data_IF_912352560623
#
_entry.id   IF_912352560623
#
_cell.length_a   1.000
_cell.length_b   1.000
_cell.length_c   1.000
_cell.angle_alpha   90.00
_cell.angle_beta   90.00
_cell.angle_gamma   90.00
#
_symmetry.space_group_name_H-M   'P 1'
#
loop_
_entity.id
_entity.type
_entity.pdbx_description
1 polymer ?
#
# COMPACT_ATOMS: atom_id res chain seq x y z
N UNK A 1 64.07 5.66 33.37
CA UNK A 1 62.54 6.35 32.71
C UNK A 1 63.11 6.98 32.09
N UNK A 2 62.75 6.67 30.70
CA UNK A 2 60.68 6.70 30.11
C UNK A 2 60.57 6.25 28.90
N UNK A 3 59.54 5.53 29.17
CA UNK A 3 58.97 4.64 27.76
C UNK A 3 58.18 5.86 26.70
N UNK A 4 58.20 5.43 25.26
CA UNK A 4 56.91 5.26 24.63
C UNK A 4 56.78 5.68 23.14
N UNK A 5 57.15 4.24 22.54
CA UNK A 5 56.06 3.43 21.97
C UNK A 5 55.00 4.52 20.79
N UNK A 6 55.62 4.34 19.85
CA UNK A 6 54.64 3.44 18.44
C UNK A 6 53.12 3.55 18.77
N UNK A 7 52.35 4.75 17.94
CA UNK A 7 50.92 4.16 17.78
C UNK A 7 50.87 5.38 16.92
N UNK A 8 50.74 5.07 15.32
CA UNK A 8 49.83 5.90 14.27
C UNK A 8 49.80 4.89 13.03
N UNK A 9 48.81 3.44 13.56
CA UNK A 9 48.84 2.85 12.11
C UNK A 9 48.33 1.42 12.93
N UNK A 10 46.81 2.71 13.46
CA UNK A 10 45.43 1.43 14.08
C UNK A 10 44.09 2.61 14.65
N UNK A 11 43.74 2.94 13.46
CA UNK A 11 42.49 3.37 13.53
C UNK A 11 41.16 3.99 12.23
N UNK A 12 41.54 2.51 11.19
CA UNK A 12 40.50 2.73 10.44
C UNK A 12 39.74 1.21 10.62
N UNK A 13 39.05 1.25 11.69
CA UNK A 13 38.35 0.04 11.42
C UNK A 13 36.91 0.36 11.32
N UNK A 14 36.49 0.31 10.13
CA UNK A 14 35.27 -0.14 9.77
C UNK A 14 33.94 -0.92 10.48
N UNK A 15 33.25 0.84 10.90
CA UNK A 15 32.39 0.13 10.95
C UNK A 15 31.37 -0.09 10.12
N UNK A 16 31.25 -1.94 9.95
CA UNK A 16 30.02 -2.34 9.43
C UNK A 16 29.34 -2.58 10.57
N UNK A 17 28.44 -2.00 10.85
CA UNK A 17 27.31 -2.29 11.64
C UNK A 17 26.66 -4.04 11.31
N UNK A 18 26.95 -4.93 11.85
CA UNK A 18 26.22 -6.19 11.33
C UNK A 18 24.65 -5.78 11.69
N UNK A 19 23.75 -5.64 10.98
CA UNK A 19 22.40 -5.30 11.27
C UNK A 19 21.90 -6.77 11.47
N UNK A 20 21.62 -7.11 12.24
CA UNK A 20 21.23 -8.17 13.50
C UNK A 20 19.78 -8.86 12.11
N UNK A 21 20.04 -9.80 12.10
CA UNK A 21 19.10 -10.28 11.48
C UNK A 21 18.36 -11.18 12.65
N UNK A 22 16.91 -10.78 12.45
CA UNK A 22 15.69 -10.90 13.37
C UNK A 22 14.80 -12.24 13.09
N UNK A 23 15.05 -13.03 13.34
CA UNK A 23 13.64 -13.94 13.72
C UNK A 23 12.27 -12.83 14.72
N UNK A 24 11.15 -12.51 13.57
CA UNK A 24 10.14 -11.23 14.42
C UNK A 24 9.07 -11.85 14.48
N UNK A 25 8.53 -11.24 15.06
CA UNK A 25 6.72 -11.64 14.60
C UNK A 25 6.57 -9.84 14.28
N UNK A 26 5.20 -9.83 13.01
CA UNK A 26 5.27 -8.52 12.53
C UNK A 26 3.91 -8.32 12.25
N UNK A 27 3.28 -7.59 12.84
CA UNK A 27 1.87 -7.32 13.07
C UNK A 27 1.51 -6.23 12.27
N UNK A 28 0.50 -6.08 11.13
CA UNK A 28 -0.24 -5.25 9.86
C UNK A 28 -1.60 -4.98 10.93
N UNK A 29 -1.71 -3.84 10.85
CA UNK A 29 -3.51 -3.50 11.25
C UNK A 29 -3.58 -2.07 10.45
N UNK A 30 -5.21 -2.24 10.09
CA UNK A 30 -6.02 -0.79 9.46
C UNK A 30 -7.40 -1.18 9.07
N UNK A 31 -7.52 -0.18 8.24
CA UNK A 31 -8.92 -0.75 7.57
C UNK A 31 -8.62 -0.07 6.06
N UNK A 32 -9.51 -1.31 5.56
CA UNK A 32 -9.79 -0.40 4.03
C UNK A 32 -11.00 -0.38 3.86
N UNK A 33 -11.49 0.39 2.57
CA UNK A 33 -13.01 0.50 2.02
C UNK A 33 -12.81 -0.85 0.72
N UNK A 34 -13.98 -1.48 1.40
CA UNK A 34 -14.38 -2.64 0.12
C UNK A 34 -14.23 -2.30 -1.21
N UNK A 35 -13.51 -3.21 -1.81
CA UNK A 35 -12.95 -3.60 -3.32
C UNK A 35 -12.44 -1.99 -3.86
N UNK A 36 -12.22 -1.16 -2.63
CA UNK A 36 -11.95 0.45 -3.24
C UNK A 36 -10.51 0.81 -2.76
N UNK A 37 -10.29 -0.21 -1.81
CA UNK A 37 -9.18 0.25 -1.23
C UNK A 37 -7.80 -1.27 -0.97
N UNK A 38 -6.49 -1.00 -1.51
CA UNK A 38 -5.61 -1.86 -1.46
C UNK A 38 -4.53 -1.25 -1.07
N UNK A 39 -3.86 -1.76 0.42
CA UNK A 39 -2.35 -1.44 1.29
C UNK A 39 -1.71 -2.69 0.97
N UNK A 40 -0.20 -1.66 0.68
CA UNK A 40 1.39 -2.65 0.20
C UNK A 40 2.35 -1.96 1.63
N UNK A 41 2.59 -3.22 1.73
CA UNK A 41 3.92 -3.16 3.09
C UNK A 41 4.78 -3.87 1.98
N UNK A 42 6.07 -3.14 2.12
CA UNK A 42 7.33 -3.50 1.50
C UNK A 42 7.83 -4.25 2.73
N UNK A 43 8.65 -5.60 2.57
CA UNK A 43 9.51 -6.10 3.46
C UNK A 43 10.59 -6.86 2.77
N UNK A 44 11.82 -7.25 3.48
CA UNK A 44 12.94 -8.09 2.54
C UNK A 44 13.45 -9.40 3.51
N UNK A 45 13.38 -10.71 3.18
CA UNK A 45 13.51 -11.99 3.56
C UNK A 45 15.19 -11.74 3.44
N UNK A 46 16.11 -12.48 4.45
CA UNK A 46 17.34 -12.48 4.22
C UNK A 46 17.48 -14.39 4.21
N UNK A 47 16.55 -15.00 4.38
CA UNK A 47 16.92 -16.37 3.86
C UNK A 47 15.90 -16.92 3.26
N UNK A 48 15.49 -18.60 2.86
CA UNK A 48 14.28 -19.23 2.70
C UNK A 48 13.38 -18.83 4.58
N UNK A 49 12.44 -19.46 4.03
CA UNK A 49 11.59 -19.64 5.66
C UNK A 49 9.94 -19.73 4.80
N UNK A 50 9.12 -20.37 6.14
CA UNK A 50 7.87 -20.89 5.73
C UNK A 50 6.69 -19.86 5.96
N UNK A 51 5.99 -19.02 5.23
CA UNK A 51 4.89 -17.86 5.79
C UNK A 51 4.19 -18.22 6.86
N UNK A 52 3.89 -17.60 7.97
CA UNK A 52 3.02 -18.21 9.27
C UNK A 52 2.26 -17.00 9.20
N UNK A 53 1.11 -16.68 8.62
CA UNK A 53 0.36 -15.80 8.93
C UNK A 53 -0.82 -16.45 9.86
N UNK A 54 -1.37 -15.36 10.72
CA UNK A 54 -2.98 -15.64 11.94
C UNK A 54 -3.12 -14.16 11.73
N UNK A 55 -4.70 -14.55 11.47
CA UNK A 55 -5.83 -13.13 11.67
C UNK A 55 -6.34 -13.02 13.07
N UNK A 56 -6.04 -11.68 13.31
CA UNK A 56 -6.59 -11.21 14.66
C UNK A 56 -7.98 -11.07 14.92
N UNK A 57 -8.61 -10.20 15.50
CA UNK A 57 -9.72 -9.68 15.83
C UNK A 57 -10.25 -9.08 14.78
N UNK A 58 -11.47 -8.93 14.37
CA UNK A 58 -12.05 -7.60 13.68
C UNK A 58 -11.30 -7.96 12.02
N UNK A 59 -11.08 -9.20 11.56
CA UNK A 59 -10.29 -9.42 9.86
C UNK A 59 -11.17 -9.87 9.04
N UNK A 60 -12.46 -10.29 9.34
CA UNK A 60 -13.18 -10.76 8.34
C UNK A 60 -13.59 -9.89 7.32
N UNK A 61 -13.76 -10.54 6.40
CA UNK A 61 -13.98 -9.77 5.07
C UNK A 61 -12.83 -8.92 4.45
N UNK A 62 -11.58 -9.08 5.08
CA UNK A 62 -10.07 -8.70 4.35
C UNK A 62 -9.53 -9.72 4.60
N UNK A 63 -8.57 -9.75 2.86
CA UNK A 63 -7.63 -10.84 2.79
C UNK A 63 -6.05 -10.39 2.27
N UNK A 64 -5.59 -10.99 2.40
CA UNK A 64 -4.06 -10.78 2.06
C UNK A 64 -3.21 -11.65 0.90
N UNK A 65 -2.18 -11.09 0.46
CA UNK A 65 -1.57 -12.26 -0.33
C UNK A 65 -0.12 -11.03 -0.40
N UNK A 66 0.80 -12.33 -0.19
CA UNK A 66 2.68 -11.90 -0.67
C UNK A 66 2.81 -12.48 -1.96
N UNK A 67 3.54 -10.82 -2.62
CA UNK A 67 4.48 -11.34 -3.69
C UNK A 67 5.45 -10.77 -3.83
N UNK A 68 6.28 -11.04 -4.99
CA UNK A 68 7.23 -10.24 -5.34
C UNK A 68 6.91 -8.81 -5.88
N UNK A 69 7.89 -7.71 -5.84
CA UNK A 69 7.75 -6.66 -6.50
C UNK A 69 7.24 -6.64 -7.84
N UNK A 70 7.05 -7.43 -8.65
CA UNK A 70 6.71 -7.67 -10.22
C UNK A 70 5.65 -8.33 -10.75
N UNK A 71 4.75 -8.55 -9.30
CA UNK A 71 4.02 -9.86 -9.37
C UNK A 71 3.59 -11.67 -10.30
N UNK A 72 5.07 -11.53 -10.42
CA UNK A 72 5.99 -12.90 -11.01
C UNK A 72 5.31 -14.37 -10.32
N UNK A 73 5.54 -14.09 -8.86
CA UNK A 73 4.71 -15.24 -7.84
C UNK A 73 3.99 -14.39 -6.97
N UNK A 74 3.19 -15.09 -6.30
CA UNK A 74 2.19 -14.93 -5.15
C UNK A 74 2.88 -16.34 -4.36
N UNK A 75 2.57 -15.66 -3.32
CA UNK A 75 2.39 -16.69 -1.73
C UNK A 75 1.21 -17.11 -0.85
N UNK A 76 0.65 -17.91 -0.55
CA UNK A 76 -0.06 -17.56 0.48
C UNK A 76 0.58 -18.55 1.73
N UNK A 77 -0.17 -18.54 2.51
CA UNK A 77 0.21 -19.05 4.23
C UNK A 77 0.74 -20.21 4.14
N UNK A 78 1.74 -20.73 4.78
CA UNK A 78 2.31 -22.23 4.58
C UNK A 78 3.31 -21.98 3.60
N UNK A 79 3.75 -20.80 2.46
CA UNK A 79 4.17 -21.75 1.74
C UNK A 79 5.38 -21.04 1.85
N UNK A 80 6.74 -21.96 0.97
CA UNK A 80 8.19 -21.33 1.37
C UNK A 80 8.42 -19.97 0.24
N UNK A 81 9.05 -18.77 1.36
CA UNK A 81 9.57 -17.82 0.60
C UNK A 81 10.45 -17.90 0.80
N UNK A 82 11.50 -17.28 -0.54
CA UNK A 82 13.22 -17.50 -0.50
C UNK A 82 13.39 -16.15 0.19
N UNK A 83 14.97 -16.20 -0.12
CA UNK A 83 15.65 -14.68 0.79
C UNK A 83 14.89 -13.53 -0.91
N UNK A 84 14.82 -12.42 -0.40
CA UNK A 84 13.94 -11.46 -1.43
C UNK A 84 13.36 -10.22 -0.94
N UNK A 85 12.89 -9.41 -1.88
CA UNK A 85 12.05 -8.02 -1.56
C UNK A 85 10.74 -8.72 -2.32
N UNK A 86 9.70 -8.39 -1.21
CA UNK A 86 8.11 -8.50 -1.19
C UNK A 86 7.49 -7.79 -1.08
N UNK A 87 6.37 -7.48 -1.11
CA UNK A 87 5.18 -7.50 -0.61
C UNK A 87 4.09 -7.63 0.04
N UNK A 88 3.52 -7.55 1.10
CA UNK A 88 2.66 -7.80 1.30
C UNK A 88 1.47 -6.62 0.97
N UNK A 89 0.26 -7.20 0.09
CA UNK A 89 -0.62 -6.55 -0.56
C UNK A 89 -2.02 -6.99 0.44
N UNK A 90 -2.75 -6.34 0.93
CA UNK A 90 -3.77 -6.03 1.86
C UNK A 90 -5.39 -6.13 0.99
N UNK A 91 -6.17 -6.43 0.80
CA UNK A 91 -7.69 -6.45 0.32
C UNK A 91 -8.70 -6.63 0.63
N UNK A 92 -9.76 -6.21 -0.04
CA UNK A 92 -11.22 -6.96 0.70
C UNK A 92 -11.16 -8.24 0.16
N UNK A 93 -11.87 -9.05 1.08
CA UNK A 93 -12.45 -10.12 0.24
C UNK A 93 -14.40 -10.32 0.13
N UNK A 94 -14.86 -10.40 -0.97
CA UNK A 94 -16.11 -10.17 -1.32
C UNK A 94 -16.70 -11.21 -0.74
N UNK A 95 -15.87 -12.38 -0.41
CA UNK A 95 -17.31 -13.30 -0.11
C UNK A 95 -17.41 -13.55 1.52
N UNK A 96 -16.72 -12.72 2.20
CA UNK A 96 -16.89 -12.26 3.97
C UNK A 96 -17.30 -11.08 4.14
N UNK A 97 -17.47 -10.21 3.05
CA UNK A 97 -17.60 -8.94 3.65
C UNK A 97 -18.86 -8.51 3.89
N UNK A 98 -19.54 -7.60 4.37
CA UNK A 98 -20.57 -6.85 4.47
C UNK A 98 -21.60 -6.24 3.24
N UNK A 99 -22.46 -5.55 2.95
CA UNK A 99 -22.83 -5.15 2.05
C UNK A 99 -21.50 -3.71 1.84
N UNK A 100 -21.85 -3.39 0.63
CA UNK A 100 -21.15 -2.44 -0.52
C UNK A 100 -21.72 -1.15 -0.02
N UNK A 101 -20.18 -0.31 -0.28
CA UNK A 101 -19.04 -0.15 0.62
C UNK A 101 -19.17 0.33 2.07
N UNK A 102 -18.41 -0.57 2.49
CA UNK A 102 -18.22 -0.36 3.90
C UNK A 102 -16.68 -0.81 4.36
N UNK A 103 -16.44 0.15 5.27
CA UNK A 103 -14.70 0.40 5.66
C UNK A 103 -14.86 -1.26 6.31
N UNK A 104 -13.47 -1.77 6.40
CA UNK A 104 -13.33 -3.30 6.79
C UNK A 104 -12.21 -3.24 7.73
N UNK A 105 -12.15 -3.80 8.66
CA UNK A 105 -11.06 -3.91 9.51
C UNK A 105 -9.79 -4.75 8.98
N UNK A 106 -8.70 -4.95 9.51
CA UNK A 106 -8.02 -6.07 9.07
C UNK A 106 -6.71 -6.27 10.64
N UNK A 107 -6.39 -7.00 10.68
CA UNK A 107 -5.09 -7.11 11.79
C UNK A 107 -4.57 -8.65 11.15
N UNK A 108 -3.20 -8.79 10.64
CA UNK A 108 -2.46 -10.23 10.08
C UNK A 108 -1.13 -9.88 11.01
N UNK A 109 -0.97 -10.80 11.38
CA UNK A 109 0.34 -11.17 12.00
C UNK A 109 1.29 -12.25 11.54
N UNK A 110 2.28 -11.71 11.09
CA UNK A 110 3.01 -12.61 10.44
C UNK A 110 4.57 -13.28 10.87
N UNK A 111 4.88 -14.28 11.14
CA UNK A 111 5.96 -15.48 11.28
C UNK A 111 6.80 -15.95 10.56
N UNK A 112 7.24 -16.90 11.20
CA UNK A 112 8.17 -18.08 10.39
C UNK A 112 9.00 -17.59 9.20
N UNK A 113 9.16 -15.78 8.83
CA UNK A 113 10.13 -15.63 8.37
C UNK A 113 11.80 -14.51 9.23
N UNK A 114 12.79 -14.72 8.17
CA UNK A 114 13.64 -14.07 8.77
C UNK A 114 14.18 -12.63 7.88
N UNK A 115 13.84 -11.49 8.66
CA UNK A 115 13.62 -10.44 7.93
C UNK A 115 15.44 -9.63 7.86
N UNK A 116 15.58 -9.06 6.25
CA UNK A 116 17.05 -8.37 6.19
C UNK A 116 16.88 -7.15 7.74
N UNK A 117 15.81 -6.68 7.50
CA UNK A 117 15.40 -5.50 8.39
C UNK A 117 14.63 -5.39 9.15
N UNK A 118 14.41 -5.28 10.15
CA UNK A 118 12.60 -4.90 10.54
C UNK A 118 11.38 -4.17 9.74
N UNK A 119 10.35 -4.69 9.24
CA UNK A 119 9.88 -4.67 8.31
C UNK A 119 9.15 -2.74 8.96
N UNK A 120 8.40 -2.25 8.39
CA UNK A 120 7.70 -0.82 8.22
C UNK A 120 6.56 -1.13 8.29
N UNK A 121 5.81 -1.04 9.27
CA UNK A 121 3.99 -1.65 8.88
C UNK A 121 3.08 -0.07 9.14
N UNK A 122 3.91 0.64 9.18
CA UNK A 122 3.22 2.07 8.33
C UNK A 122 2.63 2.51 7.16
N UNK A 123 1.59 3.03 7.09
CA UNK A 123 1.13 3.36 6.29
C UNK A 123 0.67 4.92 5.86
N UNK A 124 0.97 5.65 5.14
CA UNK A 124 1.44 6.74 5.02
C UNK A 124 -0.77 7.20 5.07
N UNK A 125 -0.99 8.28 5.75
CA UNK A 125 -2.20 8.71 5.77
C UNK A 125 -2.68 9.32 4.27
N UNK A 126 -3.91 8.88 4.41
CA UNK A 126 -3.99 10.23 2.63
C UNK A 126 -6.09 10.11 3.32
N UNK A 127 -6.54 11.61 3.49
CA UNK A 127 -7.62 11.77 3.72
C UNK A 127 -8.36 12.53 2.50
N UNK A 128 -9.33 12.09 2.01
CA UNK A 128 -9.70 13.01 1.23
C UNK A 128 -11.11 13.58 1.51
N UNK A 129 -11.59 14.86 1.05
CA UNK A 129 -12.32 15.41 1.38
C UNK A 129 -13.52 15.89 0.47
N UNK A 130 -13.38 15.68 -0.70
CA UNK A 130 -14.18 15.35 -2.34
C UNK A 130 -14.04 14.28 -3.04
N UNK A 131 -14.25 13.63 -3.92
CA UNK A 131 -15.69 13.57 -3.51
C UNK A 131 -15.83 12.29 -2.42
N UNK A 132 -17.44 12.78 -1.50
CA UNK A 132 -17.56 12.07 -0.25
C UNK A 132 -17.88 10.69 -0.33
N UNK A 133 -18.17 10.07 -1.94
CA UNK A 133 -18.11 8.65 -2.36
C UNK A 133 -17.41 8.41 -2.91
N UNK A 134 -16.98 7.24 -2.84
CA UNK A 134 -15.92 6.44 -3.64
C UNK A 134 -16.62 5.92 -5.17
N UNK A 135 -17.87 5.70 -5.06
CA UNK A 135 -18.83 4.96 -6.04
C UNK A 135 -19.51 6.41 -6.18
N UNK A 136 -19.52 7.19 -7.48
CA UNK A 136 -20.87 8.05 -8.02
C UNK A 136 -21.12 7.77 -9.15
N UNK A 137 -22.69 8.03 -9.40
CA UNK A 137 -23.35 8.26 -10.26
C UNK A 137 -23.63 9.74 -10.44
N UNK A 138 -23.17 9.10 -11.85
CA UNK A 138 -23.93 11.36 -12.40
C UNK A 138 -24.89 10.58 -13.79
N UNK A 139 -25.91 12.16 -13.37
CA UNK A 139 -27.01 11.71 -14.20
C UNK A 139 -26.28 12.48 -15.46
N UNK A 140 -27.21 12.09 -17.00
CA UNK A 140 -26.61 12.74 -17.83
C UNK A 140 -26.55 14.04 -18.01
N UNK A 141 -25.34 14.89 -18.78
CA UNK A 141 -24.69 16.10 -18.80
C UNK A 141 -23.26 16.58 -18.03
N UNK A 142 -23.49 17.76 -18.53
CA UNK A 142 -22.50 18.19 -18.34
C UNK A 142 -21.88 17.77 -16.89
N UNK A 143 -20.50 17.30 -15.81
CA UNK A 143 -20.55 17.92 -14.72
C UNK A 143 -18.55 17.91 -14.28
N UNK A 144 -18.54 18.66 -13.30
CA UNK A 144 -17.13 18.88 -12.80
C UNK A 144 -17.11 18.20 -11.60
N UNK A 145 -16.26 17.14 -11.43
CA UNK A 145 -15.75 16.34 -10.38
C UNK A 145 -14.50 16.94 -9.69
N UNK A 146 -14.68 17.07 -8.51
CA UNK A 146 -13.37 17.99 -7.75
C UNK A 146 -12.93 16.51 -6.95
N UNK A 147 -12.06 16.12 -7.21
CA UNK A 147 -11.13 15.25 -6.08
C UNK A 147 -10.12 16.55 -5.30
N UNK A 148 -10.32 16.46 -3.67
CA UNK A 148 -9.84 17.42 -2.87
C UNK A 148 -9.51 16.72 -1.61
N UNK A 149 -8.52 16.82 -1.13
CA UNK A 149 -7.68 15.84 0.13
C UNK A 149 -6.36 16.53 0.64
N UNK A 150 -6.09 15.87 1.31
CA UNK A 150 -4.57 15.94 1.79
C UNK A 150 -3.67 14.01 2.29
N UNK A 151 -2.99 14.53 2.38
CA UNK A 151 -1.62 13.21 3.09
C UNK A 151 -0.64 13.58 3.16
N UNK A 152 -0.18 12.84 4.32
CA UNK A 152 1.68 12.83 4.89
C UNK A 152 2.49 11.86 3.52
N UNK A 153 2.16 11.53 2.82
CA UNK A 153 3.13 10.52 2.03
C UNK A 153 3.85 11.03 1.52
N UNK A 154 5.31 10.71 1.30
CA UNK A 154 6.45 11.16 -0.06
C UNK A 154 6.06 11.87 -1.23
N UNK A 155 5.47 10.83 -1.50
CA UNK A 155 4.64 10.86 -2.86
C UNK A 155 3.30 10.50 -3.08
N UNK A 156 2.63 10.94 -3.92
CA UNK A 156 1.47 11.08 -3.63
C UNK A 156 1.49 11.51 -5.61
N UNK A 157 0.08 10.09 -6.17
CA UNK A 157 0.34 10.27 -7.49
C UNK A 157 -1.67 10.33 -8.11
N UNK A 158 -1.93 10.56 -8.62
CA UNK A 158 -3.46 10.54 -9.46
C UNK A 158 -3.21 10.09 -10.70
N UNK A 159 -4.17 8.57 -11.15
CA UNK A 159 -4.24 7.64 -11.95
C UNK A 159 -5.35 7.85 -12.50
N UNK A 160 -5.34 8.07 -13.93
CA UNK A 160 -6.84 7.44 -14.53
C UNK A 160 -6.27 6.42 -15.68
N UNK A 161 -6.85 5.77 -16.82
CA UNK A 161 -6.33 4.92 -17.36
C UNK A 161 -5.08 5.16 -18.39
N UNK A 162 -5.16 6.40 -18.30
CA UNK A 162 -4.26 6.57 -19.49
C UNK A 162 -2.87 6.81 -18.69
N UNK A 163 -2.97 7.77 -17.78
CA UNK A 163 -1.99 9.11 -17.28
C UNK A 163 -1.53 8.81 -15.73
N UNK A 164 -0.71 9.26 -15.32
CA UNK A 164 -0.15 9.37 -13.96
C UNK A 164 0.66 10.63 -13.88
N UNK A 165 -0.20 11.25 -12.97
CA UNK A 165 0.13 12.41 -12.67
C UNK A 165 0.41 12.29 -11.15
N UNK A 166 2.14 13.36 -10.29
CA UNK A 166 1.90 14.03 -9.34
C UNK A 166 1.17 15.28 -8.90
N UNK A 167 1.03 14.25 -7.46
CA UNK A 167 -0.41 15.57 -6.98
C UNK A 167 0.62 16.19 -5.71
N UNK A 168 0.72 17.43 -5.49
CA UNK A 168 0.77 17.58 -4.14
C UNK A 168 0.16 17.42 -3.04
N UNK A 169 0.74 17.16 -1.90
CA UNK A 169 0.31 16.72 -0.67
C UNK A 169 -0.88 17.63 0.34
N UNK A 170 -1.34 18.63 -0.22
CA UNK A 170 -2.57 19.53 -0.50
C UNK A 170 -2.85 19.23 -1.49
N UNK A 171 -4.31 18.66 -2.44
CA UNK A 171 -3.90 18.77 -3.25
C UNK A 171 -5.57 19.07 -3.57
N UNK A 172 -5.85 19.58 -5.31
CA UNK A 172 -7.45 19.86 -5.90
C UNK A 172 -7.21 19.40 -6.91
N UNK A 173 -7.90 18.51 -7.53
CA UNK A 173 -7.78 18.10 -9.15
C UNK A 173 -9.04 17.67 -9.67
N UNK A 174 -9.42 19.09 -10.91
CA UNK A 174 -10.88 18.56 -11.07
C UNK A 174 -10.80 17.55 -12.70
N UNK A 175 -11.73 16.97 -12.92
CA UNK A 175 -12.14 16.08 -13.93
C UNK A 175 -13.57 16.42 -14.14
N UNK A 176 -13.33 16.86 -15.91
CA UNK A 176 -14.66 17.08 -16.83
C UNK A 176 -15.24 15.97 -17.08
N UNK A 177 -16.60 15.56 -17.10
CA UNK A 177 -17.35 14.69 -17.61
C UNK A 177 -18.32 15.29 -18.83
N UNK A 178 -18.44 14.70 -20.03
CA UNK A 178 -19.56 15.67 -20.77
C UNK A 178 -20.06 14.06 -22.10
N UNK A 179 -20.59 14.74 -23.35
CA UNK A 179 -21.24 13.45 -23.91
C UNK A 179 -19.79 12.40 -24.57
N UNK A 180 -18.67 13.09 -24.71
CA UNK A 180 -17.76 12.28 -25.06
C UNK A 180 -16.98 11.66 -24.15
N UNK A 181 -17.54 11.50 -22.60
CA UNK A 181 -16.76 11.10 -21.36
C UNK A 181 -17.63 9.10 -21.75
N UNK A 182 -16.57 8.37 -21.25
CA UNK A 182 -17.57 6.57 -21.40
C UNK A 182 -18.10 6.55 -19.98
N UNK A 183 -19.29 5.66 -20.12
CA UNK A 183 -20.09 5.70 -19.28
C UNK A 183 -19.36 5.14 -18.00
N UNK A 184 -18.26 4.48 -18.28
CA UNK A 184 -17.67 4.02 -16.78
C UNK A 184 -16.57 4.58 -16.95
N UNK A 185 -15.87 5.21 -15.45
CA UNK A 185 -14.51 5.36 -15.43
C UNK A 185 -14.04 5.17 -13.94
N UNK A 186 -12.75 5.08 -13.67
CA UNK A 186 -11.95 4.34 -12.39
C UNK A 186 -10.61 5.74 -12.33
N UNK A 187 -10.61 5.49 -11.25
CA UNK A 187 -9.65 7.13 -10.95
C UNK A 187 -9.09 6.05 -9.53
N UNK A 188 -7.39 6.37 -9.61
CA UNK A 188 -6.79 5.96 -8.59
C UNK A 188 -5.99 6.97 -7.79
N UNK A 189 -5.77 7.27 -6.84
CA UNK A 189 -5.08 8.12 -5.60
C UNK A 189 -4.23 6.99 -4.75
N UNK A 190 -2.79 7.16 -5.27
CA UNK A 190 -1.39 6.39 -4.74
C UNK A 190 -0.80 7.38 -3.64
N UNK A 191 -1.31 7.23 -2.42
CA UNK A 191 0.13 7.39 -1.28
C UNK A 191 0.79 6.80 -1.09
N UNK A 192 2.06 7.43 -1.26
CA UNK A 192 3.46 6.26 -1.00
C UNK A 192 4.37 6.91 0.10
N UNK A 193 4.52 6.23 0.83
CA UNK A 193 5.69 6.64 2.03
C UNK A 193 7.17 6.85 1.61
N UNK A 194 7.82 6.86 2.41
CA UNK A 194 9.54 7.18 2.28
C UNK A 194 10.48 5.98 2.29
N UNK A 195 9.48 4.45 3.03
CA UNK A 195 9.64 3.07 3.15
C UNK A 195 9.41 2.56 1.71
N UNK A 196 8.45 3.05 0.79
CA UNK A 196 7.65 2.44 -0.10
C UNK A 196 6.31 1.80 -0.27
N UNK A 197 5.84 1.79 1.21
CA UNK A 197 4.58 1.51 1.55
C UNK A 197 3.66 2.33 1.28
N UNK A 198 2.82 1.70 0.51
CA UNK A 198 1.69 2.51 0.01
C UNK A 198 0.08 2.01 0.19
N UNK A 199 -0.75 3.16 -0.01
CA UNK A 199 -2.72 2.89 0.21
C UNK A 199 -2.55 3.32 -1.26
N UNK A 200 -3.57 2.49 -2.02
CA UNK A 200 -3.88 2.87 -2.97
C UNK A 200 -5.61 3.24 -2.99
N UNK A 201 -6.44 4.03 -3.05
CA UNK A 201 -7.82 4.15 -3.31
C UNK A 201 -7.99 4.50 -4.51
N UNK A 202 -9.30 3.82 -5.02
CA UNK A 202 -10.03 3.57 -6.13
C UNK A 202 -11.25 4.70 -5.93
N UNK A 203 -12.05 5.04 -7.06
CA UNK A 203 -12.78 5.99 -7.05
C UNK A 203 -13.46 5.55 -8.36
N UNK A 204 -14.91 4.91 -8.31
CA UNK A 204 -15.60 4.51 -9.39
C UNK A 204 -16.50 5.87 -9.91
N UNK A 205 -16.57 6.01 -11.55
CA UNK A 205 -18.00 6.96 -11.82
C UNK A 205 -18.45 6.23 -12.57
N UNK A 206 -19.91 6.23 -12.57
CA UNK A 206 -20.99 5.82 -13.52
C UNK A 206 -21.56 6.63 -14.11
N UNK A 207 -22.04 7.35 -15.14
CA UNK A 207 -21.70 7.88 -15.84
C UNK A 207 -23.12 8.31 -17.10
N UNK A 208 -24.23 8.52 -16.84
CA UNK A 208 -25.89 8.00 -17.50
C UNK A 208 -25.63 8.67 -18.82
N UNK A 209 -24.47 9.94 -19.02
CA UNK A 209 -24.65 10.49 -20.48
C UNK A 209 -23.68 9.84 -20.94
N UNK A 210 -23.04 8.93 -21.05
CA UNK A 210 -21.52 8.51 -21.24
C UNK A 210 -21.65 7.61 -22.55
N UNK A 211 -20.32 7.66 -23.23
CA UNK A 211 -20.49 6.42 -24.11
C UNK A 211 -20.75 4.78 -23.83
N UNK A 212 -21.02 3.96 -24.25
CA UNK A 212 -20.87 3.11 -24.16
C UNK A 212 -20.11 1.81 -24.40
N UNK A 213 -19.17 1.68 -23.91
CA UNK A 213 -18.07 0.71 -24.72
C UNK A 213 -18.65 -0.53 -25.12
#
# INVERSE_FOLDING_TARGET
MTKHESVFAAQIKTEKKQKEKVKMTVEYKGKIYRDLETHYYLFSTSKKGTIDISWGPDTLGSDYIITDKNWSAMYGNGNELPAGDYMLVITSNPAESPEDPSLISYHFILKGLTFKEAPDTTLPKLTIESPAQIVTHLPAGEHDVTFKGCSDAASLNFTDEETTEQLPNSFEKSIHFDESSPNYRTYRITATNATGNSVNRYFEFIYDGGISE
#
